data_IF_960977922510
#
_entry.id   IF_960977922510
#
_cell.length_a   1.000
_cell.length_b   1.000
_cell.length_c   1.000
_cell.angle_alpha   90.00
_cell.angle_beta   90.00
_cell.angle_gamma   90.00
#
_symmetry.space_group_name_H-M   'P 1'
#
loop_
_entity.id
_entity.type
_entity.pdbx_description
1 polymer ?
#
# COMPACT_ATOMS: atom_id res chain seq x y z
N UNK A 1 5.55 -38.15 31.60
CA UNK A 1 4.45 -38.23 31.06
C UNK A 1 4.06 -37.44 30.19
N UNK A 2 4.20 -37.93 28.85
CA UNK A 2 3.92 -37.06 27.81
C UNK A 2 2.13 -36.67 27.77
N UNK A 3 1.86 -36.01 27.24
CA UNK A 3 0.71 -35.69 27.07
C UNK A 3 0.11 -35.95 25.14
N UNK A 4 -1.04 -36.29 24.95
CA UNK A 4 -0.99 -36.09 23.60
C UNK A 4 -1.01 -34.36 23.08
N UNK A 5 -0.56 -33.93 22.08
CA UNK A 5 -0.61 -32.58 21.68
C UNK A 5 -1.91 -32.82 21.16
N UNK A 6 -2.61 -31.96 21.71
CA UNK A 6 -4.20 -31.51 20.21
C UNK A 6 -3.32 -30.24 19.44
N UNK A 7 -4.29 -30.85 18.11
CA UNK A 7 -3.91 -29.81 16.91
C UNK A 7 -5.38 -28.84 17.54
N UNK A 8 -4.03 -27.76 17.59
CA UNK A 8 -4.93 -26.35 17.85
C UNK A 8 -4.89 -25.33 17.27
N UNK A 9 -5.66 -25.13 16.53
CA UNK A 9 -6.03 -23.83 15.51
C UNK A 9 -6.48 -22.72 16.20
N UNK A 10 -5.08 -21.93 16.75
CA UNK A 10 -5.17 -20.71 17.55
C UNK A 10 -4.46 -19.51 17.01
N UNK A 11 -4.00 -19.44 15.86
CA UNK A 11 -3.59 -18.12 14.81
C UNK A 11 -4.41 -18.10 13.90
N UNK A 12 -3.73 -16.97 13.41
CA UNK A 12 -4.06 -16.31 12.15
C UNK A 12 -4.59 -17.12 10.89
N UNK A 13 -3.42 -17.78 10.72
CA UNK A 13 -2.79 -18.64 9.44
C UNK A 13 -2.25 -19.78 10.02
N UNK A 14 -2.09 -20.75 9.33
CA UNK A 14 -0.96 -22.30 9.53
C UNK A 14 -1.06 -22.92 9.05
N UNK A 15 0.57 -22.86 8.23
CA UNK A 15 1.04 -23.98 7.12
C UNK A 15 1.25 -25.55 8.02
N UNK A 16 0.31 -25.96 6.91
CA UNK A 16 0.27 -27.57 7.36
C UNK A 16 0.86 -28.77 6.60
N UNK A 17 2.20 -29.09 6.65
CA UNK A 17 2.24 -30.40 5.61
C UNK A 17 2.48 -31.57 6.87
N UNK A 18 2.07 -32.66 5.61
CA UNK A 18 1.67 -34.18 6.00
C UNK A 18 3.45 -34.70 5.32
N UNK A 19 3.65 -35.32 6.58
CA UNK A 19 5.08 -35.99 6.67
C UNK A 19 4.66 -37.39 5.67
N UNK A 20 3.75 -37.75 5.25
CA UNK A 20 3.80 -39.02 4.43
C UNK A 20 3.63 -38.35 2.98
N UNK A 21 4.85 -38.12 2.23
CA UNK A 21 4.74 -37.72 1.00
C UNK A 21 4.20 -39.19 0.20
N UNK A 22 4.51 -40.28 -0.03
CA UNK A 22 4.06 -41.58 -0.62
C UNK A 22 2.65 -42.12 -0.79
N UNK A 23 1.84 -41.32 0.15
CA UNK A 23 0.42 -41.76 0.13
C UNK A 23 -0.11 -41.74 -0.91
N UNK A 24 -0.96 -42.70 -1.86
CA UNK A 24 -1.41 -42.46 -3.24
C UNK A 24 -2.77 -42.26 -2.80
N UNK A 25 -3.60 -42.56 -1.64
CA UNK A 25 -4.97 -41.86 -1.36
C UNK A 25 -5.27 -40.83 -0.52
N UNK A 26 -6.28 -40.32 -0.29
CA UNK A 26 -6.62 -38.76 0.34
C UNK A 26 -6.67 -39.22 1.77
N UNK A 27 -6.72 -38.13 2.37
CA UNK A 27 -6.31 -38.05 4.66
C UNK A 27 -7.14 -37.26 4.54
N UNK A 28 -7.98 -37.60 5.37
CA UNK A 28 -9.27 -36.92 6.24
C UNK A 28 -8.17 -36.26 7.72
N UNK A 29 -8.27 -34.70 7.74
CA UNK A 29 -7.19 -34.44 8.69
C UNK A 29 -8.89 -33.21 10.00
N UNK A 30 -8.36 -33.62 11.20
CA UNK A 30 -9.06 -33.06 12.20
C UNK A 30 -8.28 -32.20 12.97
N UNK A 31 -8.34 -31.02 13.66
CA UNK A 31 -8.03 -29.48 14.36
C UNK A 31 -9.09 -29.12 15.07
N UNK A 32 -8.76 -28.66 16.34
CA UNK A 32 -9.44 -28.02 17.14
C UNK A 32 -9.58 -26.60 16.99
N UNK A 33 -10.87 -25.87 16.87
CA UNK A 33 -10.70 -24.57 17.22
C UNK A 33 -11.88 -23.92 18.21
N UNK A 34 -11.83 -22.55 17.99
CA UNK A 34 -12.46 -21.44 18.91
C UNK A 34 -13.67 -21.66 18.28
N UNK A 35 -15.35 -21.58 18.68
CA UNK A 35 -16.58 -21.12 18.32
C UNK A 35 -16.59 -19.89 17.23
N UNK A 36 -15.72 -19.03 17.57
CA UNK A 36 -16.12 -18.01 16.57
C UNK A 36 -15.05 -18.13 15.62
N UNK A 37 -14.19 -19.08 15.08
CA UNK A 37 -13.58 -18.93 14.23
C UNK A 37 -13.94 -19.96 12.99
N UNK A 38 -14.07 -19.67 11.74
CA UNK A 38 -14.51 -20.12 10.06
C UNK A 38 -12.99 -20.52 9.41
N UNK A 39 -12.86 -21.46 9.31
CA UNK A 39 -12.11 -22.12 9.47
C UNK A 39 -11.35 -22.35 7.06
N UNK A 40 -11.15 -21.56 6.49
CA UNK A 40 -10.85 -21.91 4.88
C UNK A 40 -9.49 -22.39 4.70
N UNK A 41 -9.39 -23.66 3.93
CA UNK A 41 -8.36 -24.34 3.34
C UNK A 41 -8.01 -24.18 2.11
N UNK A 42 -6.74 -24.10 2.00
CA UNK A 42 -5.65 -23.71 0.04
C UNK A 42 -4.77 -25.07 0.03
N UNK A 43 -4.89 -25.46 -0.89
CA UNK A 43 -3.71 -26.58 -1.03
C UNK A 43 -2.81 -25.02 -2.02
N UNK A 44 -1.84 -25.15 -0.99
CA UNK A 44 -0.49 -24.01 -2.29
C UNK A 44 0.61 -25.18 -2.08
N UNK A 45 1.03 -26.20 -2.20
CA UNK A 45 2.16 -27.11 -2.41
C UNK A 45 2.69 -26.85 -4.39
N UNK A 46 1.41 -26.22 -5.47
CA UNK A 46 1.72 -25.16 -6.13
C UNK A 46 1.70 -23.69 -6.03
N UNK A 47 2.26 -22.55 -5.99
CA UNK A 47 2.18 -21.55 -5.86
C UNK A 47 1.54 -21.14 -6.78
N UNK A 48 1.53 -21.73 -8.23
CA UNK A 48 0.92 -20.73 -9.61
C UNK A 48 -0.08 -21.53 -9.64
N UNK A 49 -1.17 -22.72 -9.06
CA UNK A 49 -2.08 -23.76 -9.32
C UNK A 49 -2.78 -23.83 -8.30
N UNK A 50 -2.95 -22.36 -7.32
CA UNK A 50 -3.43 -22.95 -5.69
C UNK A 50 -5.00 -23.43 -5.67
N UNK A 51 -5.46 -24.34 -4.97
CA UNK A 51 -6.91 -24.71 -4.80
C UNK A 51 -7.45 -24.95 -3.93
N UNK A 52 -8.40 -24.51 -3.72
CA UNK A 52 -9.34 -24.06 -2.42
C UNK A 52 -9.89 -26.12 -1.82
N UNK A 53 -9.96 -26.34 -0.79
CA UNK A 53 -10.18 -26.81 0.27
C UNK A 53 -11.17 -26.55 0.62
N UNK A 54 -12.52 -27.71 0.91
CA UNK A 54 -13.71 -27.59 1.43
C UNK A 54 -13.52 -28.19 2.90
N UNK A 55 -13.20 -27.09 3.99
CA UNK A 55 -13.47 -27.60 5.57
C UNK A 55 -15.05 -27.65 5.62
N UNK A 56 -15.04 -28.36 6.68
CA UNK A 56 -16.08 -28.69 7.20
C UNK A 56 -16.12 -28.39 8.79
N UNK A 57 -16.66 -27.19 8.74
CA UNK A 57 -16.38 -26.25 10.21
C UNK A 57 -17.53 -26.87 11.15
N UNK A 58 -17.34 -27.39 12.20
CA UNK A 58 -17.87 -27.63 13.17
C UNK A 58 -17.77 -26.40 14.22
N UNK A 59 -18.70 -26.52 15.51
CA UNK A 59 -18.41 -25.37 16.54
C UNK A 59 -16.79 -25.23 17.38
N UNK A 60 -16.57 -26.45 18.06
CA UNK A 60 -14.98 -26.19 18.66
C UNK A 60 -14.13 -27.16 17.63
N UNK A 61 -14.64 -27.73 16.45
CA UNK A 61 -13.06 -28.78 15.49
C UNK A 61 -14.05 -28.15 14.03
N UNK A 62 -12.80 -28.09 12.93
CA UNK A 62 -12.89 -28.53 11.53
C UNK A 62 -11.81 -29.67 10.85
N UNK A 63 -12.28 -29.90 9.64
CA UNK A 63 -12.02 -30.82 9.54
C UNK A 63 -11.93 -30.90 7.96
N UNK A 64 -11.32 -31.58 7.15
CA UNK A 64 -11.08 -31.80 5.79
C UNK A 64 -10.62 -33.02 5.07
N UNK A 65 -10.71 -33.15 4.05
CA UNK A 65 -9.90 -34.33 3.13
C UNK A 65 -9.16 -33.68 2.68
N UNK A 66 -7.92 -34.00 2.49
CA UNK A 66 -6.76 -33.24 1.76
C UNK A 66 -6.21 -34.39 0.50
N UNK A 67 -5.80 -33.74 -0.68
CA UNK A 67 -5.68 -34.85 -1.93
C UNK A 67 -4.52 -35.54 -1.20
N UNK A 68 -4.40 -36.70 -2.28
CA UNK A 68 -3.28 -37.62 -2.17
C UNK A 68 -1.89 -36.68 -2.43
N UNK A 69 -0.84 -37.28 -1.63
CA UNK A 69 0.53 -36.42 -1.70
C UNK A 69 1.03 -36.81 -3.19
N UNK A 70 1.01 -37.79 -3.41
CA UNK A 70 1.52 -38.61 -5.02
C UNK A 70 2.69 -38.03 -5.22
N UNK A 71 3.98 -38.16 -4.06
CA UNK A 71 5.34 -38.22 -4.51
C UNK A 71 5.30 -36.58 -3.75
N UNK A 72 4.98 -35.57 -3.47
CA UNK A 72 4.81 -33.94 -3.30
C UNK A 72 4.60 -34.15 -2.08
N UNK A 73 5.51 -33.20 -1.83
CA UNK A 73 5.68 -32.28 -0.53
C UNK A 73 4.14 -31.25 -0.21
N UNK A 74 3.16 -31.65 0.22
CA UNK A 74 2.28 -31.36 0.65
C UNK A 74 2.49 -29.68 1.21
N UNK A 75 1.87 -28.76 0.43
CA UNK A 75 1.49 -27.32 1.75
C UNK A 75 0.13 -26.82 1.67
N UNK A 76 -0.62 -27.04 2.40
CA UNK A 76 -1.74 -26.73 3.17
C UNK A 76 -2.09 -25.49 4.13
N UNK A 77 -2.09 -24.51 3.57
CA UNK A 77 -2.76 -22.91 4.26
C UNK A 77 -3.89 -23.29 4.57
N UNK A 78 -4.19 -23.11 6.25
CA UNK A 78 -5.45 -23.05 6.99
C UNK A 78 -5.71 -21.39 7.36
N UNK A 79 -6.52 -20.93 7.17
CA UNK A 79 -6.35 -19.20 7.14
C UNK A 79 -7.97 -19.30 8.13
N UNK A 80 -7.88 -18.35 9.14
CA UNK A 80 -9.54 -18.16 9.94
C UNK A 80 -10.08 -16.97 9.15
N UNK A 81 -11.21 -16.94 8.57
CA UNK A 81 -12.46 -16.17 7.87
C UNK A 81 -12.21 -14.84 7.64
N UNK A 82 -12.26 -14.96 9.45
CA UNK A 82 -12.08 -12.67 9.69
C UNK A 82 -10.50 -12.50 9.77
N UNK A 83 -9.84 -12.76 9.32
CA UNK A 83 -8.85 -12.24 9.17
C UNK A 83 -8.00 -12.02 7.75
N UNK A 84 -8.86 -12.74 6.96
CA UNK A 84 -8.85 -12.07 4.93
C UNK A 84 -8.60 -10.94 4.91
N UNK A 85 -8.06 -10.02 4.53
CA UNK A 85 -7.91 -9.07 3.84
C UNK A 85 -8.54 -8.73 2.51
N UNK A 86 -9.81 -7.97 2.57
CA UNK A 86 -9.77 -7.90 1.64
C UNK A 86 -9.87 -6.23 0.80
N UNK A 87 -9.03 -6.42 -0.15
CA UNK A 87 -9.31 -4.53 -0.62
C UNK A 87 -10.69 -4.23 -0.61
N UNK A 88 -10.21 -2.54 -0.40
CA UNK A 88 -11.72 -1.90 -0.57
C UNK A 88 -12.15 -1.69 -1.66
N UNK A 89 -13.42 -1.83 -1.80
CA UNK A 89 -13.97 -1.49 -2.92
C UNK A 89 -13.21 -0.50 -4.17
N UNK A 90 -13.46 -0.49 -5.03
CA UNK A 90 -12.89 0.49 -6.09
C UNK A 90 -13.95 1.45 -6.06
N UNK A 91 -13.18 2.88 -5.99
CA UNK A 91 -14.30 4.27 -5.91
C UNK A 91 -13.88 5.27 -6.93
N UNK A 92 -14.97 5.60 -7.65
CA UNK A 92 -15.08 6.86 -8.46
C UNK A 92 -13.87 8.23 -7.94
N UNK A 93 -12.75 8.55 -8.54
CA UNK A 93 -12.41 9.63 -8.30
C UNK A 93 -12.55 10.33 -9.84
N UNK A 94 -12.54 11.52 -9.36
CA UNK A 94 -12.78 12.84 -10.47
C UNK A 94 -11.19 13.88 -10.50
N UNK A 95 -10.85 13.55 -11.09
CA UNK A 95 -9.46 14.21 -11.50
C UNK A 95 -9.72 15.74 -12.05
N UNK A 96 -8.74 16.43 -11.47
CA UNK A 96 -8.59 18.10 -11.65
C UNK A 96 -7.93 17.95 -13.03
N UNK A 97 -8.66 18.58 -14.32
CA UNK A 97 -8.18 18.43 -15.46
C UNK A 97 -6.31 19.77 -15.48
N UNK A 98 -5.44 19.13 -15.65
CA UNK A 98 -4.32 19.85 -15.55
C UNK A 98 -3.75 19.51 -17.04
N UNK A 99 -4.56 19.80 -18.34
CA UNK A 99 -3.88 20.21 -19.62
C UNK A 99 -3.80 21.98 -20.00
N UNK A 100 -2.71 22.29 -20.32
CA UNK A 100 -2.53 23.45 -20.23
C UNK A 100 -2.31 24.47 -19.24
N UNK A 101 -1.74 23.73 -18.19
CA UNK A 101 -1.86 24.43 -17.07
C UNK A 101 -0.32 24.90 -17.30
N UNK A 102 0.07 26.16 -17.18
CA UNK A 102 1.17 26.94 -17.55
C UNK A 102 1.68 27.67 -16.32
N UNK A 103 1.15 27.38 -14.80
CA UNK A 103 1.06 27.90 -13.65
C UNK A 103 3.10 27.70 -13.31
N UNK A 104 3.30 28.74 -12.73
CA UNK A 104 4.63 28.51 -12.48
C UNK A 104 5.01 28.12 -10.92
N UNK A 105 4.06 28.72 -10.33
CA UNK A 105 4.63 27.52 -9.06
C UNK A 105 3.43 26.84 -8.41
N UNK A 106 3.96 25.45 -8.28
CA UNK A 106 3.31 24.25 -7.75
C UNK A 106 3.51 24.11 -6.27
N UNK A 107 2.51 24.13 -5.94
CA UNK A 107 2.40 23.76 -4.50
C UNK A 107 1.84 22.27 -4.13
N UNK A 108 2.45 21.35 -3.97
CA UNK A 108 2.03 20.11 -3.53
C UNK A 108 2.06 19.42 -2.05
N UNK A 109 0.40 19.43 -1.11
CA UNK A 109 0.24 19.65 0.09
C UNK A 109 -0.39 18.44 0.27
N UNK A 110 -0.69 18.31 1.68
CA UNK A 110 -1.10 16.91 2.40
C UNK A 110 -2.31 17.70 2.78
N UNK A 111 -3.27 17.08 2.97
CA UNK A 111 -5.04 17.82 3.50
C UNK A 111 -5.04 18.26 4.98
N UNK A 112 -3.78 17.44 5.92
CA UNK A 112 -3.92 17.75 7.31
C UNK A 112 -3.47 19.10 7.55
N UNK A 113 -2.89 19.84 6.63
CA UNK A 113 -2.36 20.90 6.34
C UNK A 113 -3.52 22.18 6.37
N UNK A 114 -3.96 21.52 5.92
CA UNK A 114 -5.34 22.89 5.28
C UNK A 114 -6.36 22.86 6.73
N UNK A 115 -5.98 22.59 7.87
CA UNK A 115 -6.39 22.91 9.54
C UNK A 115 -6.46 24.10 9.61
N UNK A 116 -7.27 24.74 10.62
CA UNK A 116 -6.90 26.13 10.95
C UNK A 116 -5.73 26.26 11.53
N UNK A 117 -4.95 27.03 11.49
CA UNK A 117 -3.77 27.19 12.45
C UNK A 117 -3.41 28.89 12.94
N UNK A 118 -3.41 29.22 13.46
CA UNK A 118 -2.91 30.37 14.07
C UNK A 118 -4.43 31.32 13.51
N UNK A 119 -3.93 32.00 13.03
CA UNK A 119 -4.97 33.72 12.29
C UNK A 119 -5.51 33.19 11.08
N UNK A 120 -5.30 31.64 10.30
CA UNK A 120 -5.53 31.47 8.65
C UNK A 120 -6.36 30.40 9.27
N UNK A 121 -8.06 30.52 8.88
CA UNK A 121 -8.71 28.77 8.49
C UNK A 121 -8.57 27.82 7.52
N UNK A 122 -7.14 28.49 6.46
CA UNK A 122 -6.57 27.42 5.83
C UNK A 122 -5.37 27.73 5.42
N UNK A 123 -4.39 27.14 6.20
CA UNK A 123 -3.00 27.85 6.27
C UNK A 123 -2.36 27.60 4.30
N UNK A 124 -3.24 26.82 4.07
CA UNK A 124 -2.11 26.41 2.72
C UNK A 124 -2.79 27.28 1.29
N UNK A 125 -4.41 27.26 1.76
CA UNK A 125 -4.61 28.79 0.27
C UNK A 125 -4.02 30.07 1.12
N UNK A 126 -3.80 30.38 2.19
CA UNK A 126 -3.44 31.71 2.48
C UNK A 126 -1.93 31.93 2.09
N UNK A 127 -0.87 30.53 2.05
CA UNK A 127 -0.14 30.77 1.57
C UNK A 127 0.30 30.94 -0.21
N UNK A 128 -0.87 30.02 -0.61
CA UNK A 128 -0.88 30.16 -1.96
C UNK A 128 -0.98 31.67 -2.21
N UNK A 129 -2.08 32.51 -1.96
CA UNK A 129 -2.74 33.92 -2.32
C UNK A 129 -1.71 34.79 -1.69
N UNK A 130 -0.94 34.23 -0.84
CA UNK A 130 0.19 35.04 -0.83
C UNK A 130 1.58 35.18 -2.18
N UNK A 131 1.62 33.45 -1.90
CA UNK A 131 2.46 33.57 -3.46
C UNK A 131 2.20 34.32 -4.70
N UNK A 132 0.84 34.45 -4.87
CA UNK A 132 0.32 34.93 -6.05
C UNK A 132 0.25 36.57 -5.78
N UNK A 133 0.44 37.49 -4.78
CA UNK A 133 -0.29 38.41 -4.35
C UNK A 133 1.94 39.24 -4.97
N UNK A 134 1.53 40.62 -4.89
CA UNK A 134 2.47 41.42 -5.12
C UNK A 134 3.54 41.46 -3.93
N UNK A 135 3.61 41.37 -2.87
CA UNK A 135 4.63 40.94 -1.91
C UNK A 135 5.42 39.50 -2.07
N UNK A 136 4.29 38.57 -2.64
CA UNK A 136 4.93 37.41 -2.44
C UNK A 136 5.46 36.69 -3.92
N UNK A 137 5.59 38.06 -4.95
CA UNK A 137 6.62 37.67 -5.83
C UNK A 137 5.53 37.66 -7.21
N UNK A 138 3.68 37.58 -7.52
CA UNK A 138 3.08 37.65 -8.36
C UNK A 138 3.32 36.07 -9.37
N UNK A 139 3.12 35.05 -8.33
CA UNK A 139 3.19 34.18 -8.95
C UNK A 139 2.03 33.72 -9.30
N UNK A 140 2.00 33.05 -10.68
CA UNK A 140 0.71 31.63 -10.86
C UNK A 140 0.83 30.83 -10.29
N UNK A 141 -0.11 30.51 -9.16
CA UNK A 141 0.17 29.00 -8.51
C UNK A 141 -0.96 27.77 -8.32
N UNK A 142 -0.15 26.71 -8.77
CA UNK A 142 -1.10 25.63 -8.61
C UNK A 142 -1.19 24.86 -7.48
N UNK A 143 -2.33 24.65 -6.65
CA UNK A 143 -2.36 24.16 -5.11
C UNK A 143 -2.90 22.91 -5.76
N UNK A 144 -2.42 21.24 -5.27
CA UNK A 144 -2.82 20.05 -5.35
C UNK A 144 -2.70 19.24 -4.06
N UNK A 145 -3.71 18.74 -3.75
CA UNK A 145 -3.41 17.66 -2.67
C UNK A 145 -3.11 16.26 -3.06
N UNK A 146 -1.58 16.00 -2.63
CA UNK A 146 -0.96 14.90 -2.67
C UNK A 146 -1.74 13.61 -2.82
N UNK A 147 -2.91 13.41 -2.32
CA UNK A 147 -3.94 12.03 -2.84
C UNK A 147 -4.16 11.87 -4.19
N UNK A 148 -4.86 13.05 -4.80
CA UNK A 148 -4.86 13.19 -6.04
C UNK A 148 -3.66 13.61 -6.82
N UNK A 149 -2.82 13.73 -6.77
CA UNK A 149 -1.58 13.17 -7.20
C UNK A 149 -1.20 12.01 -7.26
N UNK A 150 -1.47 11.10 -6.51
CA UNK A 150 -1.32 9.31 -6.48
C UNK A 150 -2.26 8.43 -7.00
N UNK A 151 -3.56 9.34 -7.29
CA UNK A 151 -4.87 8.36 -7.95
C UNK A 151 -4.51 8.63 -9.09
N UNK A 152 -4.17 9.96 -9.80
CA UNK A 152 -3.86 11.06 -11.06
C UNK A 152 -2.49 10.05 -11.56
N UNK A 153 -1.30 10.31 -10.83
CA UNK A 153 -0.07 9.85 -11.53
C UNK A 153 0.13 8.18 -10.88
N UNK A 154 0.16 7.64 -10.36
CA UNK A 154 0.65 6.21 -9.26
C UNK A 154 -0.39 5.48 -9.53
N UNK A 155 -1.94 5.56 -9.85
CA UNK A 155 -2.92 4.68 -9.63
C UNK A 155 -3.68 4.70 -8.34
N UNK A 156 -3.67 5.72 -7.67
CA UNK A 156 -3.58 5.32 -5.73
C UNK A 156 -2.40 5.51 -5.49
N UNK A 157 -1.60 4.43 -5.51
CA UNK A 157 -0.71 4.18 -4.48
C UNK A 157 0.31 5.70 -3.95
N UNK A 158 0.43 5.15 -2.98
CA UNK A 158 1.84 6.24 -1.90
C UNK A 158 2.98 6.39 -2.90
N UNK A 159 3.09 6.80 -3.45
CA UNK A 159 4.95 7.13 -4.09
C UNK A 159 5.43 8.20 -4.38
N UNK A 160 6.98 8.84 -4.05
CA UNK A 160 7.73 9.87 -4.96
C UNK A 160 7.51 10.03 -6.39
N UNK A 161 7.37 8.60 -6.70
CA UNK A 161 6.97 8.52 -8.37
C UNK A 161 6.23 9.13 -9.13
N UNK A 162 4.74 9.41 -8.29
CA UNK A 162 4.14 9.80 -8.54
C UNK A 162 4.10 11.86 -8.81
N UNK A 163 4.64 12.25 -7.89
CA UNK A 163 5.12 13.39 -7.89
C UNK A 163 6.35 13.54 -9.23
N UNK A 164 7.12 12.39 -9.15
CA UNK A 164 8.11 12.97 -10.80
C UNK A 164 7.21 12.49 -11.50
N UNK A 165 6.26 12.10 -12.25
CA UNK A 165 5.44 12.04 -13.06
C UNK A 165 4.13 13.52 -13.16
N UNK A 166 3.94 14.01 -12.15
CA UNK A 166 3.27 14.99 -12.11
C UNK A 166 4.48 16.42 -13.09
N UNK A 167 5.43 16.45 -12.33
CA UNK A 167 6.45 17.71 -12.60
C UNK A 167 6.70 17.47 -14.29
N UNK A 168 6.58 16.29 -14.31
CA UNK A 168 7.29 15.71 -15.64
C UNK A 168 6.02 16.33 -16.72
N UNK A 169 5.49 15.88 -16.02
CA UNK A 169 3.59 16.49 -17.00
C UNK A 169 3.32 17.19 -17.30
N UNK A 170 3.65 18.28 -16.32
CA UNK A 170 3.38 19.90 -16.34
C UNK A 170 4.66 20.74 -17.09
N UNK A 171 5.78 19.90 -17.08
CA UNK A 171 6.98 19.99 -17.75
C UNK A 171 6.73 19.97 -19.29
N UNK A 172 6.05 19.47 -19.68
CA UNK A 172 5.29 19.29 -20.81
C UNK A 172 4.06 19.87 -21.37
N UNK A 173 3.56 20.81 -20.63
CA UNK A 173 2.35 21.21 -20.82
C UNK A 173 2.92 23.24 -20.44
N UNK A 174 3.99 23.87 -19.77
CA UNK A 174 4.41 24.63 -19.71
C UNK A 174 6.11 24.72 -19.11
N UNK A 175 6.35 25.39 -18.18
CA UNK A 175 7.92 25.35 -17.81
C UNK A 175 7.17 26.24 -16.21
N UNK A 176 6.61 24.91 -15.18
CA UNK A 176 6.81 24.76 -13.95
C UNK A 176 8.50 25.46 -13.23
N UNK A 177 8.85 26.35 -12.65
CA UNK A 177 9.88 27.06 -12.07
C UNK A 177 10.09 26.91 -10.84
N UNK A 178 8.78 26.56 -9.74
CA UNK A 178 9.09 26.47 -8.32
C UNK A 178 8.01 25.09 -7.85
N UNK A 179 8.83 24.20 -7.03
CA UNK A 179 8.03 23.38 -6.40
C UNK A 179 7.81 23.34 -5.23
N UNK A 180 6.52 23.35 -4.24
CA UNK A 180 7.05 23.16 -2.96
C UNK A 180 6.43 22.51 -2.14
N UNK A 181 6.63 20.92 -1.83
CA UNK A 181 6.42 19.88 -0.78
C UNK A 181 6.07 20.38 -0.07
N UNK A 182 4.41 20.45 0.80
CA UNK A 182 4.58 20.87 2.03
C UNK A 182 3.55 20.08 3.07
N UNK A 183 4.40 19.25 3.30
CA UNK A 183 4.47 18.10 4.24
C UNK A 183 5.77 17.21 4.81
N UNK A 184 5.12 16.80 5.91
CA UNK A 184 6.60 15.98 6.71
C UNK A 184 6.42 14.42 6.14
N UNK A 185 7.60 14.19 5.36
CA UNK A 185 8.14 13.04 4.83
C UNK A 185 8.84 12.32 5.71
N UNK A 186 9.30 10.88 5.89
CA UNK A 186 9.56 10.12 6.35
C UNK A 186 10.51 9.13 5.24
N UNK A 187 11.77 8.80 5.71
CA UNK A 187 12.88 7.96 5.18
C UNK A 187 12.31 6.60 5.17
N UNK A 188 12.38 6.12 4.06
CA UNK A 188 12.08 4.34 3.74
C UNK A 188 12.86 3.59 4.69
N UNK A 189 14.04 3.74 5.59
CA UNK A 189 14.79 3.02 6.29
C UNK A 189 15.08 3.64 7.76
N UNK A 190 13.63 4.52 7.72
CA UNK A 190 13.19 5.74 9.24
C UNK A 190 13.13 3.88 10.42
N UNK A 191 13.53 3.64 10.85
CA UNK A 191 13.63 1.99 11.77
C UNK A 191 12.23 1.55 12.16
N UNK A 192 10.81 2.01 11.67
CA UNK A 192 9.62 1.73 11.81
C UNK A 192 8.85 1.22 9.74
N UNK A 193 9.31 2.26 9.45
CA UNK A 193 8.50 1.96 8.06
C UNK A 193 8.30 0.35 7.00
N UNK A 194 9.34 -0.31 7.44
CA UNK A 194 9.47 -1.87 7.56
C UNK A 194 8.69 -2.23 8.21
N UNK A 195 8.58 -2.18 9.39
CA UNK A 195 7.31 -2.29 10.35
C UNK A 195 5.78 -1.87 10.08
N UNK A 196 5.61 -0.95 9.03
CA UNK A 196 4.37 -0.24 8.59
C UNK A 196 3.90 -1.45 7.45
N UNK A 197 4.83 -2.21 6.77
CA UNK A 197 3.85 -2.98 6.18
C UNK A 197 4.08 -4.53 6.23
N UNK A 198 4.41 -4.91 7.60
CA UNK A 198 4.42 -6.11 8.04
C UNK A 198 3.51 -6.12 9.38
N UNK A 199 3.41 -4.51 10.16
CA UNK A 199 2.24 -4.53 10.71
C UNK A 199 1.73 -3.03 10.94
N UNK A 200 0.87 -2.97 9.59
CA UNK A 200 0.16 -1.50 9.58
C UNK A 200 -0.31 -0.92 10.56
N UNK A 201 -0.07 -0.34 11.16
CA UNK A 201 -0.58 0.85 12.47
C UNK A 201 -1.37 1.44 11.65
N UNK A 202 -2.31 2.30 11.86
CA UNK A 202 -3.32 3.67 11.43
C UNK A 202 -1.77 4.26 11.83
N UNK A 203 -1.58 4.87 12.68
CA UNK A 203 -0.86 5.62 13.59
C UNK A 203 0.56 5.66 12.26
N UNK A 204 0.89 4.81 11.34
CA UNK A 204 2.64 4.73 10.84
C UNK A 204 2.02 5.30 9.57
N UNK A 205 0.74 5.20 8.95
CA UNK A 205 0.22 5.75 7.58
C UNK A 205 -0.06 7.65 8.06
N UNK A 206 -0.08 7.92 9.38
CA UNK A 206 -0.34 9.16 10.10
C UNK A 206 0.88 10.08 9.96
N UNK A 207 2.04 9.84 10.16
CA UNK A 207 3.35 10.23 10.17
C UNK A 207 3.94 10.73 8.84
N UNK A 208 3.26 9.98 7.83
CA UNK A 208 4.16 9.87 6.69
C UNK A 208 3.14 10.87 5.65
N UNK A 209 3.29 12.44 5.45
CA UNK A 209 2.11 13.08 4.60
C UNK A 209 2.80 12.67 3.15
N UNK A 210 4.52 13.35 2.61
CA UNK A 210 4.28 13.24 1.68
C UNK A 210 6.09 12.69 1.41
N UNK A 211 5.65 11.61 0.43
CA UNK A 211 6.88 10.81 0.34
C UNK A 211 7.97 11.22 -0.25
N UNK A 212 9.39 10.65 0.43
CA UNK A 212 10.58 11.17 -0.42
C UNK A 212 11.05 9.81 -1.04
N UNK A 213 11.60 10.35 -2.13
CA UNK A 213 12.16 9.62 -2.60
C UNK A 213 13.86 8.65 -2.33
N UNK A 214 14.66 7.34 -2.35
CA UNK A 214 15.58 6.93 -1.73
C UNK A 214 16.56 7.22 -3.06
N UNK A 215 17.85 8.01 -2.36
CA UNK A 215 18.26 8.51 -1.32
C UNK A 215 17.05 9.95 -1.19
N UNK A 216 16.90 10.47 -0.24
CA UNK A 216 15.72 12.08 0.00
C UNK A 216 16.65 12.84 -0.44
N UNK A 217 16.33 13.09 -1.52
CA UNK A 217 16.40 14.39 -2.45
C UNK A 217 15.49 14.77 -3.39
N UNK A 218 15.36 16.09 -3.42
CA UNK A 218 14.31 16.72 -4.30
C UNK A 218 14.71 16.66 -5.51
N UNK A 219 16.32 16.55 -5.86
CA UNK A 219 16.96 16.19 -7.02
C UNK A 219 16.16 15.19 -7.86
N UNK A 220 15.98 13.96 -7.03
CA UNK A 220 15.05 12.65 -8.08
C UNK A 220 13.96 12.88 -8.79
N UNK A 221 13.25 14.05 -7.94
CA UNK A 221 11.89 14.42 -8.21
C UNK A 221 11.38 15.29 -9.27
N UNK A 222 12.43 16.32 -9.88
CA UNK A 222 12.65 17.34 -10.30
C UNK A 222 13.80 17.06 -11.52
N UNK A 223 14.65 16.14 -11.67
CA UNK A 223 15.95 16.19 -12.20
C UNK A 223 14.92 15.46 -13.66
N UNK A 224 15.42 15.88 -14.80
CA UNK A 224 15.23 15.06 -15.97
C UNK A 224 16.28 13.92 -16.67
N UNK A 225 16.56 13.51 -15.97
CA UNK A 225 17.75 12.00 -15.82
C UNK A 225 17.39 11.49 -17.22
N UNK A 226 16.50 11.06 -17.48
CA UNK A 226 16.01 10.30 -18.71
C UNK A 226 16.45 10.85 -20.26
N UNK A 227 16.96 12.49 -20.01
CA UNK A 227 16.93 12.73 -21.26
C UNK A 227 18.50 13.14 -21.32
N UNK A 228 19.19 13.07 -20.39
CA UNK A 228 20.84 13.08 -19.81
C UNK A 228 21.58 12.35 -19.98
N UNK A 229 21.10 11.44 -19.87
CA UNK A 229 21.99 10.04 -20.42
C UNK A 229 21.91 9.65 -22.04
N UNK A 230 23.02 9.29 -22.66
CA UNK A 230 23.12 9.19 -24.31
C UNK A 230 23.10 7.89 -24.54
N UNK A 231 22.72 7.13 -23.70
CA UNK A 231 22.47 5.64 -23.63
C UNK A 231 20.50 5.30 -24.38
N UNK A 232 20.87 5.60 -25.32
CA UNK A 232 19.28 4.63 -26.11
C UNK A 232 19.69 3.72 -26.47
N UNK A 233 18.91 2.53 -25.27
CA UNK A 233 18.71 0.97 -26.04
C UNK A 233 17.69 1.19 -27.18
#
# INVERSE_FOLDING_TARGET
MHYARKNLFTSRSWFFSPADTTKTGDSYFVFQKNNNQTVLGYDVTNPYAISKITINNQATEASFVGPAPNNRQQKILLVNASNIYSPAAPVKTTFRNLANNRSNFILVYHSRLRKPAAAYPDPVKAYAEYRASTNGGKYDTLSLEIRQVYDQFHYGEKSAQAIKHLVNYLSTQGKPAYLLLLGQALLADYENFGRSRTAPSPTASLRDMIPTGYPASDIFLTADWEKIFIFRK
#
